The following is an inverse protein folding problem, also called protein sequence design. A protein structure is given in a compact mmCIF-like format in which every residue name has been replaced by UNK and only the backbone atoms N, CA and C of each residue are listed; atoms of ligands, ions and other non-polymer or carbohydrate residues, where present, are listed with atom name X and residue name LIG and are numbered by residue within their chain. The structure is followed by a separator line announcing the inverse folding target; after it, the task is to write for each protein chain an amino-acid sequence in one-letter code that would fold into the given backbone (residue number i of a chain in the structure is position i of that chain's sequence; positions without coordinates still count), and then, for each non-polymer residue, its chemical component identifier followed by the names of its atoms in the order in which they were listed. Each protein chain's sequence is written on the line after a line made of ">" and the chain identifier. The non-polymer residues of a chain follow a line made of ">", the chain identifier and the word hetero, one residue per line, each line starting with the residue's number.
data_IF_832606737736
#
_entry.id   IF_832606737736
#
_cell.length_a   1.000
_cell.length_b   1.000
_cell.length_c   1.000
_cell.angle_alpha   90.00
_cell.angle_beta   90.00
_cell.angle_gamma   90.00
#
_symmetry.space_group_name_H-M   'P 1'
#
loop_
_entity.id
_entity.type
_entity.pdbx_description
1 polymer ?
#
# COMPACT_ATOMS: atom_id res chain seq x y z
N UNK A 1 -4.49 -71.30 -37.67
CA UNK A 1 -3.23 -71.70 -37.81
C UNK A 1 -2.41 -70.57 -37.18
N UNK A 2 -1.18 -71.11 -36.35
CA UNK A 2 -0.09 -70.48 -35.74
C UNK A 2 0.09 -69.51 -35.19
N UNK A 3 0.26 -69.23 -34.09
CA UNK A 3 1.35 -69.16 -34.10
C UNK A 3 2.39 -68.55 -33.82
N UNK A 4 2.84 -67.53 -32.64
CA UNK A 4 3.81 -67.66 -32.22
C UNK A 4 4.46 -66.45 -31.31
N UNK A 5 4.61 -66.28 -30.34
CA UNK A 5 5.47 -66.26 -29.14
C UNK A 5 6.19 -65.08 -29.24
N UNK A 6 6.75 -64.75 -27.98
CA UNK A 6 7.43 -64.24 -27.03
C UNK A 6 8.26 -63.02 -27.05
N UNK A 7 9.07 -62.47 -26.45
CA UNK A 7 9.97 -62.34 -25.43
C UNK A 7 9.79 -60.95 -24.67
N UNK A 8 9.48 -61.01 -23.53
CA UNK A 8 10.49 -60.65 -22.32
C UNK A 8 11.75 -60.12 -22.54
N UNK A 9 11.71 -58.93 -22.11
CA UNK A 9 13.08 -58.14 -21.59
C UNK A 9 12.73 -57.16 -20.47
N UNK A 10 12.65 -56.97 -19.76
CA UNK A 10 13.00 -56.15 -18.32
C UNK A 10 13.67 -55.65 -19.01
N UNK A 11 13.78 -54.25 -18.24
CA UNK A 11 15.11 -52.54 -18.07
C UNK A 11 14.43 -51.75 -17.37
N UNK A 12 14.43 -52.25 -15.75
CA UNK A 12 14.69 -50.89 -15.17
C UNK A 12 15.83 -49.99 -15.13
N UNK A 13 15.64 -48.92 -15.38
CA UNK A 13 16.49 -47.83 -15.11
C UNK A 13 16.03 -46.61 -14.35
N UNK A 14 16.46 -46.55 -13.39
CA UNK A 14 16.08 -45.36 -12.54
C UNK A 14 15.96 -43.98 -13.43
N UNK A 15 15.11 -42.99 -13.43
CA UNK A 15 15.01 -42.11 -13.94
C UNK A 15 14.77 -41.39 -12.69
N UNK A 16 15.77 -40.15 -12.25
CA UNK A 16 16.35 -38.92 -11.38
C UNK A 16 15.13 -38.18 -11.51
N UNK A 17 14.15 -38.02 -10.13
CA UNK A 17 13.47 -36.94 -9.43
C UNK A 17 13.83 -35.76 -9.63
N UNK A 18 13.86 -35.05 -11.14
CA UNK A 18 14.46 -33.84 -11.08
C UNK A 18 13.22 -32.73 -10.07
N UNK A 19 13.46 -32.31 -9.18
CA UNK A 19 12.82 -31.50 -7.75
C UNK A 19 13.11 -30.33 -9.21
N UNK A 20 11.85 -29.86 -9.35
CA UNK A 20 11.69 -28.97 -10.30
C UNK A 20 11.38 -27.56 -9.17
N UNK A 21 12.10 -26.53 -8.59
CA UNK A 21 11.86 -25.20 -7.90
C UNK A 21 11.26 -24.83 -8.46
N UNK A 22 9.97 -24.78 -8.23
CA UNK A 22 8.78 -23.67 -8.43
C UNK A 22 9.45 -22.27 -8.01
N UNK A 23 10.68 -21.48 -8.50
CA UNK A 23 11.04 -20.35 -8.50
C UNK A 23 9.44 -19.84 -8.63
N UNK A 24 8.22 -19.54 -7.88
CA UNK A 24 7.52 -18.33 -7.86
C UNK A 24 8.18 -17.25 -8.01
N UNK A 25 8.56 -16.91 -9.39
CA UNK A 25 8.87 -15.26 -9.48
C UNK A 25 7.64 -14.51 -9.55
N UNK A 26 6.95 -14.60 -9.08
CA UNK A 26 5.59 -13.40 -9.10
C UNK A 26 6.57 -12.09 -8.42
N UNK A 27 6.58 -11.60 -8.66
CA UNK A 27 7.17 -9.92 -8.38
C UNK A 27 7.24 -9.24 -9.24
N UNK A 28 5.79 -8.90 -10.32
CA UNK A 28 5.46 -7.45 -10.38
C UNK A 28 5.25 -6.64 -9.62
N UNK A 29 5.26 -6.00 -8.52
CA UNK A 29 5.22 -5.56 -7.38
C UNK A 29 6.18 -3.87 -8.37
N UNK A 30 5.57 -3.36 -9.09
CA UNK A 30 5.64 -1.86 -9.08
C UNK A 30 4.95 -1.04 -7.87
N UNK A 31 4.70 -2.00 -6.99
CA UNK A 31 4.46 -1.14 -5.96
C UNK A 31 5.01 -0.80 -4.68
N UNK A 32 5.51 0.56 -4.69
CA UNK A 32 6.37 1.29 -3.91
C UNK A 32 5.92 0.03 -2.25
N UNK A 33 6.86 -0.21 -2.00
CA UNK A 33 6.85 -1.34 -0.82
C UNK A 33 7.39 0.10 0.42
N UNK A 34 6.39 -0.02 1.32
CA UNK A 34 6.60 0.81 2.03
C UNK A 34 7.99 -0.10 2.84
N UNK A 35 9.35 0.85 3.34
CA UNK A 35 10.40 0.81 4.08
C UNK A 35 9.76 -0.15 5.29
N UNK A 36 10.82 -1.02 5.95
CA UNK A 36 10.30 -1.93 6.78
C UNK A 36 10.00 -0.63 8.26
N UNK A 37 10.85 -0.09 8.17
CA UNK A 37 11.37 1.22 8.85
C UNK A 37 9.31 2.00 9.13
N UNK A 38 9.28 2.73 7.65
CA UNK A 38 8.41 3.59 7.64
C UNK A 38 7.29 2.72 7.90
N UNK A 39 7.02 1.10 8.13
CA UNK A 39 5.39 0.39 8.23
C UNK A 39 5.77 0.62 9.70
N UNK A 40 6.75 0.13 10.36
CA UNK A 40 7.11 -0.17 11.57
C UNK A 40 6.37 1.50 12.62
N UNK A 41 6.93 2.64 12.03
CA UNK A 41 6.42 4.07 12.21
C UNK A 41 5.17 4.28 12.03
N UNK A 42 4.31 3.48 11.22
CA UNK A 42 2.99 4.06 10.91
C UNK A 42 1.65 3.25 11.58
N UNK A 43 2.17 2.15 12.33
CA UNK A 43 1.30 1.51 12.77
C UNK A 43 0.97 1.84 14.60
N UNK A 44 -0.61 1.94 14.16
CA UNK A 44 -1.36 2.54 14.68
C UNK A 44 -1.43 3.79 14.74
N UNK A 45 -1.45 4.37 13.21
CA UNK A 45 -1.89 6.16 12.69
C UNK A 45 -3.00 6.82 13.48
N UNK A 46 -4.28 5.58 13.38
CA UNK A 46 -5.45 4.97 13.49
C UNK A 46 -5.94 6.03 14.86
N UNK A 47 -5.30 5.70 15.53
CA UNK A 47 -4.96 6.41 16.84
C UNK A 47 -5.25 7.72 17.36
N UNK A 48 -4.01 8.25 16.34
CA UNK A 48 -4.24 9.93 16.21
C UNK A 48 -4.64 10.77 15.41
N UNK A 49 -4.77 9.78 13.87
CA UNK A 49 -5.78 10.64 12.84
C UNK A 49 -7.06 10.29 12.74
N UNK A 50 -7.94 10.62 12.33
CA UNK A 50 -9.23 10.72 11.62
C UNK A 50 -9.04 10.92 10.59
N UNK A 51 -9.47 9.90 9.38
CA UNK A 51 -9.68 10.30 7.73
C UNK A 51 -11.08 10.06 7.43
N UNK A 52 -11.28 11.36 6.80
CA UNK A 52 -13.25 11.65 6.53
C UNK A 52 -12.82 11.64 4.62
N UNK A 53 -13.43 10.95 3.82
CA UNK A 53 -12.98 10.84 2.24
C UNK A 53 -14.24 10.77 1.54
N UNK A 54 -13.98 11.05 0.11
CA UNK A 54 -14.83 10.79 -0.76
C UNK A 54 -13.90 10.46 -1.64
N UNK A 55 -14.99 10.12 -2.99
CA UNK A 55 -13.98 9.82 -4.62
C UNK A 55 -14.96 10.85 -5.37
N UNK A 56 -14.46 11.30 -6.44
CA UNK A 56 -15.02 11.76 -7.53
C UNK A 56 -14.51 11.24 -8.41
N UNK A 57 -14.63 11.28 -10.02
CA UNK A 57 -13.89 11.15 -11.36
C UNK A 57 -13.46 12.23 -11.52
N UNK A 58 -12.71 12.06 -12.25
CA UNK A 58 -11.87 12.97 -13.01
C UNK A 58 -12.04 13.21 -14.57
N UNK A 59 -12.45 14.36 -14.81
CA UNK A 59 -12.63 14.79 -16.44
C UNK A 59 -12.13 13.37 -17.68
N UNK A 60 -10.32 12.77 -17.05
CA UNK A 60 -9.63 12.23 -17.61
C UNK A 60 -10.00 10.51 -17.73
N UNK A 61 -11.09 10.36 -16.63
CA UNK A 61 -11.54 8.95 -16.35
C UNK A 61 -11.14 8.44 -15.27
N UNK A 62 -9.59 8.90 -15.13
CA UNK A 62 -9.41 8.20 -13.44
C UNK A 62 -10.47 8.81 -12.21
N UNK A 63 -9.82 8.85 -11.24
CA UNK A 63 -10.72 8.89 -9.80
C UNK A 63 -9.74 9.45 -9.01
N UNK A 64 -10.49 10.35 -8.24
CA UNK A 64 -9.42 11.23 -7.26
C UNK A 64 -10.51 11.11 -6.07
N UNK A 65 -9.45 11.05 -5.19
CA UNK A 65 -9.75 11.34 -3.60
C UNK A 65 -9.45 12.46 -2.88
N UNK A 66 -10.82 13.14 -2.17
CA UNK A 66 -10.71 14.03 -1.59
C UNK A 66 -11.19 13.87 0.02
N UNK A 67 -10.88 14.51 0.81
CA UNK A 67 -11.01 15.16 2.28
C UNK A 67 -10.75 15.52 3.19
N UNK A 68 -10.60 14.54 4.40
CA UNK A 68 -9.82 16.01 5.49
C UNK A 68 -9.27 14.59 6.46
N UNK A 69 -8.14 14.70 6.99
CA UNK A 69 -7.84 14.28 8.30
C UNK A 69 -7.54 15.08 8.87
N UNK A 70 -8.26 14.89 10.24
CA UNK A 70 -8.07 15.56 11.54
C UNK A 70 -6.99 14.83 12.56
N UNK A 71 -6.30 15.93 13.32
CA UNK A 71 -5.25 15.33 14.69
C UNK A 71 -5.81 15.16 15.57
N UNK A 72 -5.85 14.07 15.94
CA UNK A 72 -6.60 14.04 17.38
C UNK A 72 -5.48 13.87 18.72
N UNK A 73 -4.73 14.68 17.99
CA UNK A 73 -3.21 14.69 19.20
C UNK A 73 -2.55 16.15 18.98
N UNK A 74 -2.25 16.90 20.38
CA UNK A 74 -2.06 17.82 20.43
C UNK A 74 -0.90 18.71 19.88
N UNK A 75 0.10 17.63 19.34
CA UNK A 75 1.18 18.25 18.68
C UNK A 75 1.03 18.06 16.83
N UNK A 76 1.35 19.06 16.22
CA UNK A 76 1.16 19.28 14.85
C UNK A 76 2.23 17.81 14.51
N UNK A 77 1.53 17.58 13.19
CA UNK A 77 2.06 16.47 12.51
C UNK A 77 2.63 17.02 11.14
N UNK A 78 3.91 17.30 11.09
CA UNK A 78 4.80 17.89 9.48
C UNK A 78 6.13 17.59 9.83
N UNK A 79 6.48 16.72 8.46
CA UNK A 79 5.47 16.79 7.57
C UNK A 79 4.38 15.56 7.29
N UNK A 80 3.77 14.97 6.38
CA UNK A 80 2.40 14.25 6.55
C UNK A 80 2.07 14.08 5.05
N UNK A 81 2.53 12.44 5.44
CA UNK A 81 1.83 12.05 3.88
C UNK A 81 1.37 10.85 3.61
N UNK A 82 0.26 11.10 2.66
CA UNK A 82 -0.79 9.98 2.73
C UNK A 82 -0.40 8.90 1.74
N UNK A 83 -0.97 7.49 1.95
CA UNK A 83 -1.07 6.71 0.66
C UNK A 83 -2.68 6.40 0.56
N UNK A 84 -2.96 6.88 -1.00
CA UNK A 84 -4.41 6.40 -1.81
C UNK A 84 -3.84 5.35 -2.63
N UNK A 85 -4.76 4.39 -2.37
CA UNK A 85 -4.85 2.53 -2.84
C UNK A 85 -5.85 2.75 -3.37
N UNK A 86 -6.10 2.29 -4.92
CA UNK A 86 -7.22 1.87 -5.57
C UNK A 86 -6.76 0.60 -5.79
N UNK A 87 -8.05 -0.67 -5.78
CA UNK A 87 -8.05 -2.06 -4.96
C UNK A 87 -8.78 -2.59 -6.36
N UNK A 88 -8.54 -3.76 -6.55
CA UNK A 88 -9.27 -4.46 -7.83
C UNK A 88 -10.59 -5.34 -6.53
N UNK A 89 -11.49 -5.76 -7.35
CA UNK A 89 -12.36 -6.64 -6.60
C UNK A 89 -11.94 -7.91 -5.87
N UNK A 90 -10.52 -8.69 -6.17
CA UNK A 90 -9.61 -9.06 -5.26
C UNK A 90 -9.23 -8.89 -4.40
N UNK A 91 -9.07 -7.07 -3.96
CA UNK A 91 -8.29 -6.77 -3.00
C UNK A 91 -6.66 -6.45 -3.46
N UNK A 92 -6.57 -6.80 -4.66
CA UNK A 92 -5.51 -6.44 -5.10
C UNK A 92 -4.57 -5.20 -5.70
N UNK A 93 -3.70 -4.66 -5.40
CA UNK A 93 -3.62 -2.99 -6.11
C UNK A 93 -3.55 -2.83 -7.25
N UNK A 94 -4.89 -1.73 -7.86
CA UNK A 94 -4.73 -1.80 -8.72
C UNK A 94 -4.14 -0.17 -9.73
N UNK A 95 -3.86 0.50 -8.72
CA UNK A 95 -2.52 1.54 -8.72
C UNK A 95 -2.67 2.23 -6.79
N UNK A 96 -1.67 3.47 -6.90
CA UNK A 96 -1.17 3.78 -5.62
C UNK A 96 -1.23 5.04 -6.00
N UNK A 97 -1.37 5.86 -5.26
CA UNK A 97 -0.44 7.30 -4.83
C UNK A 97 -0.13 8.11 -3.75
N UNK A 98 1.22 8.45 -3.33
CA UNK A 98 1.74 8.63 -1.92
C UNK A 98 1.53 10.09 -2.59
N UNK A 99 1.11 11.17 -1.66
CA UNK A 99 0.49 12.88 -1.47
C UNK A 99 1.41 13.42 -0.29
N UNK A 100 1.56 14.65 -0.76
CA UNK A 100 2.14 15.47 0.89
C UNK A 100 0.52 16.16 1.23
N UNK A 101 0.39 16.10 2.75
CA UNK A 101 -0.60 17.04 3.17
C UNK A 101 -0.11 18.49 3.52
N UNK A 102 -0.29 19.71 2.44
CA UNK A 102 0.35 20.86 2.39
C UNK A 102 0.34 21.65 4.08
N UNK A 103 1.65 22.07 4.18
CA UNK A 103 1.51 22.42 5.82
C UNK A 103 1.18 21.65 7.08
N UNK A 104 1.04 20.11 6.40
CA UNK A 104 0.47 19.47 7.38
C UNK A 104 -0.50 19.20 8.01
N UNK A 105 -0.64 18.92 9.75
CA UNK A 105 -1.77 19.06 10.39
C UNK A 105 -1.08 19.59 11.71
N UNK A 106 -1.89 21.08 12.48
CA UNK A 106 -1.92 21.24 13.72
C UNK A 106 -2.39 20.38 14.62
N UNK A 107 -2.04 20.10 15.70
CA UNK A 107 -2.55 19.42 16.98
C UNK A 107 -4.52 20.15 17.51
N UNK A 108 -4.90 19.14 17.17
CA UNK A 108 -6.34 19.12 17.33
C UNK A 108 -7.16 19.69 15.93
N UNK A 109 -6.39 19.72 15.02
CA UNK A 109 -6.67 20.98 14.07
C UNK A 109 -6.99 19.49 12.63
N UNK A 110 -7.74 19.86 11.53
CA UNK A 110 -7.97 18.91 10.17
C UNK A 110 -7.24 20.17 8.94
N UNK A 111 -7.01 18.62 8.08
CA UNK A 111 -6.18 19.45 6.89
C UNK A 111 -7.03 18.92 5.79
N UNK A 112 -7.49 19.63 4.91
CA UNK A 112 -7.57 19.08 3.57
C UNK A 112 -6.79 18.42 2.66
N UNK A 113 -6.96 17.23 1.73
CA UNK A 113 -6.17 16.77 1.08
C UNK A 113 -6.58 16.19 -0.22
N UNK A 114 -6.07 15.65 -1.09
CA UNK A 114 -6.46 15.47 -2.79
C UNK A 114 -5.53 14.55 -2.95
N UNK A 115 -6.13 13.48 -3.60
CA UNK A 115 -5.45 12.30 -4.22
C UNK A 115 -5.59 11.91 -5.72
N UNK A 116 -5.02 12.27 -6.61
CA UNK A 116 -5.67 12.28 -8.13
C UNK A 116 -4.84 11.37 -8.73
N UNK A 117 -5.37 11.03 -9.90
CA UNK A 117 -5.12 10.22 -10.93
C UNK A 117 -4.78 8.74 -10.37
N UNK A 118 -6.02 8.09 -9.56
CA UNK A 118 -5.97 6.67 -9.24
C UNK A 118 -6.90 6.08 -10.40
N UNK A 119 -6.33 4.52 -10.85
CA UNK A 119 -7.54 4.02 -11.64
C UNK A 119 -8.69 4.03 -11.09
N UNK A 120 -9.79 3.71 -11.50
CA UNK A 120 -10.93 3.76 -11.43
C UNK A 120 -11.19 2.10 -11.08
N UNK A 121 -11.76 2.32 -9.97
CA UNK A 121 -11.82 1.03 -9.59
C UNK A 121 -13.36 0.54 -8.53
N UNK A 122 -13.51 -0.42 -8.15
CA UNK A 122 -14.71 -0.26 -6.97
C UNK A 122 -14.33 -0.19 -5.37
N UNK A 123 -13.44 -0.12 -4.91
CA UNK A 123 -12.56 0.00 -3.83
C UNK A 123 -11.67 0.64 -4.09
N UNK A 124 -11.66 1.45 -2.89
CA UNK A 124 -10.54 2.65 -2.01
C UNK A 124 -9.92 2.86 -0.83
N UNK A 125 -8.77 2.85 -0.56
CA UNK A 125 -7.90 2.62 0.49
C UNK A 125 -7.01 3.99 0.70
N UNK A 126 -7.32 4.79 2.42
CA UNK A 126 -6.68 5.69 2.55
C UNK A 126 -5.80 5.63 4.04
N UNK A 127 -4.89 5.93 3.68
CA UNK A 127 -3.87 5.53 4.99
C UNK A 127 -3.07 6.37 4.95
N UNK A 128 -2.50 6.56 6.10
CA UNK A 128 -1.04 8.02 6.93
C UNK A 128 0.07 6.88 6.36
N UNK A 129 0.80 7.58 5.11
CA UNK A 129 2.27 7.05 5.08
C UNK A 129 3.23 7.17 5.60
N UNK A 130 3.18 8.39 6.44
CA UNK A 130 4.29 8.47 7.26
C UNK A 130 4.23 10.12 8.13
N UNK A 131 4.40 10.36 9.21
CA UNK A 131 4.56 11.50 9.45
C UNK A 131 5.68 11.91 10.39
N UNK A 132 5.93 13.38 11.21
CA UNK A 132 6.59 13.58 11.88
C UNK A 132 6.37 14.87 13.23
N UNK A 133 6.23 14.33 14.28
CA UNK A 133 5.65 15.75 15.06
C UNK A 133 6.83 16.77 15.47
N UNK A 134 6.05 17.49 15.31
CA UNK A 134 6.71 18.50 15.91
C UNK A 134 6.77 19.14 17.50
N UNK A 135 7.50 18.80 18.22
CA UNK A 135 7.31 19.45 19.41
C UNK A 135 7.27 21.26 19.51
N UNK A 136 5.83 21.99 20.28
CA UNK A 136 6.06 23.01 20.22
C UNK A 136 7.06 23.13 21.17
N UNK A 137 7.70 24.60 19.85
CA UNK A 137 9.21 25.20 20.51
C UNK A 137 8.83 25.98 22.03
N UNK A 138 9.49 26.19 22.26
CA UNK A 138 9.05 26.57 23.90
C UNK A 138 10.24 27.52 24.08
N UNK A 139 9.40 28.62 22.91
CA UNK A 139 10.62 30.06 23.13
C UNK A 139 11.02 30.11 24.49
N UNK A 140 11.79 30.00 24.88
CA UNK A 140 12.30 30.40 26.18
C UNK A 140 12.99 31.95 26.02
N UNK A 141 11.84 33.17 26.24
CA UNK A 141 12.34 34.34 26.59
C UNK A 141 12.93 34.28 27.49
N UNK A 142 14.12 34.63 27.26
CA UNK A 142 15.27 35.26 28.55
C UNK A 142 15.20 36.41 28.50
N UNK A 143 15.00 36.90 29.90
CA UNK A 143 14.49 38.29 29.82
C UNK A 143 15.99 39.21 29.83
#
# INVERSE_FOLDING_TARGET
>A
MNTTARSIVSAALLGLATLGTSACASMNSSAVTPSASTTTLMQGWEHWFKLEWSTDREPGGDTRIRGYITNEYGEAAEPLRLLGQALDASGAIAGQQIVWVPEGVGGYERAYFEIRHLPTTDHYRVSVWDYSRQQAKLETEAP
#
